data_IF_689675791850
#
_entry.id   IF_689675791850
#
_cell.length_a   1.000
_cell.length_b   1.000
_cell.length_c   1.000
_cell.angle_alpha   90.00
_cell.angle_beta   90.00
_cell.angle_gamma   90.00
#
_symmetry.space_group_name_H-M   'P 1'
#
loop_
_entity.id
_entity.type
_entity.pdbx_description
1 polymer ?
#
# COMPACT_ATOMS: atom_id res chain seq x y z
N UNK A 1 -7.13 -27.32 -53.80
CA UNK A 1 -7.45 -26.68 -52.95
C UNK A 1 -6.52 -26.42 -51.78
N UNK A 2 -5.60 -25.39 -51.93
CA UNK A 2 -5.06 -24.71 -50.54
C UNK A 2 -5.53 -23.56 -49.87
N UNK A 3 -6.18 -24.49 -48.77
CA UNK A 3 -6.27 -23.81 -47.34
C UNK A 3 -5.15 -23.11 -46.57
N UNK A 4 -5.48 -21.63 -46.63
CA UNK A 4 -4.97 -21.19 -45.77
C UNK A 4 -5.25 -21.29 -44.35
N UNK A 5 -4.20 -21.87 -43.00
CA UNK A 5 -4.99 -21.70 -41.80
C UNK A 5 -3.70 -20.65 -41.20
N UNK A 6 -4.25 -19.25 -41.54
CA UNK A 6 -3.64 -18.85 -40.24
C UNK A 6 -4.56 -17.12 -40.28
N UNK A 7 -5.98 -18.10 -39.64
CA UNK A 7 -6.67 -17.35 -38.31
C UNK A 7 -5.77 -17.11 -37.05
N UNK A 8 -5.41 -15.72 -36.79
CA UNK A 8 -4.50 -15.90 -35.45
C UNK A 8 -5.31 -14.53 -34.76
N UNK A 9 -6.37 -15.30 -34.06
CA UNK A 9 -7.42 -14.35 -33.09
C UNK A 9 -6.07 -14.55 -31.80
N UNK A 10 -5.72 -13.41 -31.58
CA UNK A 10 -5.04 -13.16 -30.30
C UNK A 10 -5.56 -11.72 -29.58
N UNK A 11 -6.97 -12.43 -29.03
CA UNK A 11 -7.27 -11.57 -27.66
C UNK A 11 -6.45 -11.39 -26.95
N UNK A 12 -5.78 -10.30 -26.67
CA UNK A 12 -5.07 -10.25 -25.55
C UNK A 12 -5.35 -9.81 -24.12
N UNK A 13 -5.90 -11.03 -24.15
CA UNK A 13 -5.93 -11.24 -22.06
C UNK A 13 -5.01 -11.37 -21.33
N UNK A 14 -5.03 -10.32 -20.72
CA UNK A 14 -3.46 -9.61 -20.36
C UNK A 14 -4.45 -10.02 -18.91
N UNK A 15 -4.61 -11.10 -18.04
CA UNK A 15 -4.50 -11.17 -16.69
C UNK A 15 -4.03 -10.32 -16.02
N UNK A 16 -4.03 -9.00 -14.93
CA UNK A 16 -3.45 -9.08 -13.48
C UNK A 16 -3.91 -8.32 -12.95
N UNK A 17 -4.09 -9.19 -11.60
CA UNK A 17 -3.86 -8.97 -10.12
C UNK A 17 -5.72 -8.73 -9.84
N UNK A 18 -6.31 -9.56 -9.62
CA UNK A 18 -7.17 -10.04 -8.97
C UNK A 18 -6.25 -10.37 -7.00
N UNK A 19 -6.43 -9.59 -6.27
CA UNK A 19 -5.62 -9.86 -5.02
C UNK A 19 -7.05 -10.17 -4.24
N UNK A 20 -7.12 -11.18 -3.40
CA UNK A 20 -8.02 -11.55 -2.97
C UNK A 20 -8.47 -10.54 -1.92
N UNK A 21 -9.40 -10.02 -2.19
CA UNK A 21 -10.29 -9.12 -1.36
C UNK A 21 -10.40 -9.69 0.21
N UNK A 22 -9.56 -9.94 1.23
CA UNK A 22 -10.08 -11.49 2.05
C UNK A 22 -10.76 -10.53 3.33
N UNK A 23 -12.12 -11.04 3.08
CA UNK A 23 -13.28 -10.69 4.25
C UNK A 23 -12.99 -11.61 5.35
N UNK A 24 -12.03 -10.64 6.23
CA UNK A 24 -12.22 -10.78 7.73
C UNK A 24 -11.28 -9.51 7.79
N UNK A 25 -12.42 -8.55 8.43
CA UNK A 25 -12.31 -7.40 8.68
C UNK A 25 -11.47 -6.71 10.17
N UNK A 26 -10.61 -7.40 9.64
CA UNK A 26 -9.09 -7.02 10.50
C UNK A 26 -9.10 -5.35 10.43
N UNK A 27 -9.04 -4.49 11.36
CA UNK A 27 -8.73 -3.59 10.97
C UNK A 27 -6.90 -3.17 10.73
N UNK A 28 -6.79 -2.46 9.68
CA UNK A 28 -5.44 -1.93 8.90
C UNK A 28 -4.62 -1.52 9.88
N UNK A 29 -3.72 -2.30 10.24
CA UNK A 29 -2.40 -1.40 11.25
C UNK A 29 -0.99 -1.41 10.32
N UNK A 30 -0.21 -0.16 10.56
CA UNK A 30 0.31 0.19 9.85
C UNK A 30 1.55 0.94 10.72
N UNK A 31 3.29 0.50 10.00
CA UNK A 31 4.09 0.79 11.10
C UNK A 31 4.01 2.04 10.42
N UNK A 32 4.96 3.08 11.37
CA UNK A 32 5.56 4.48 10.65
C UNK A 32 7.11 4.69 11.46
N UNK A 33 7.40 4.85 10.10
CA UNK A 33 8.56 5.54 10.06
C UNK A 33 9.13 6.73 9.93
N UNK A 34 10.23 7.51 11.22
CA UNK A 34 10.22 8.77 10.79
C UNK A 34 11.49 9.09 10.00
N UNK A 35 12.27 8.09 9.26
CA UNK A 35 13.76 8.40 8.66
C UNK A 35 13.31 7.72 7.33
N UNK A 36 14.27 8.17 6.43
CA UNK A 36 14.80 7.19 5.35
C UNK A 36 15.72 6.05 5.15
N UNK A 37 16.51 6.19 6.38
CA UNK A 37 17.39 5.72 7.18
C UNK A 37 17.19 4.07 7.70
N UNK A 38 17.46 2.89 6.78
CA UNK A 38 17.24 1.51 7.36
C UNK A 38 17.59 1.47 8.47
N UNK A 39 17.77 2.04 8.91
CA UNK A 39 18.96 1.95 10.79
C UNK A 39 17.60 2.71 11.58
N UNK A 40 17.05 3.29 11.09
CA UNK A 40 15.80 4.04 12.42
C UNK A 40 14.84 3.29 12.66
N UNK A 41 14.55 2.45 13.90
CA UNK A 41 13.18 1.79 14.51
C UNK A 41 12.38 2.57 13.88
N UNK A 42 11.29 1.55 13.03
CA UNK A 42 9.52 1.90 12.74
C UNK A 42 8.95 1.60 14.30
N UNK A 43 7.91 2.83 14.41
CA UNK A 43 7.52 2.54 15.51
C UNK A 43 6.09 1.96 14.75
N UNK A 44 5.23 1.58 15.96
CA UNK A 44 3.78 1.02 15.36
C UNK A 44 3.72 -0.50 16.35
N UNK A 45 2.54 -1.42 15.71
CA UNK A 45 1.51 -0.81 14.80
C UNK A 45 0.35 0.41 15.53
N UNK A 46 0.30 1.05 14.15
CA UNK A 46 -0.74 2.20 14.69
C UNK A 46 -2.01 1.85 13.44
N UNK A 47 -3.08 2.73 13.99
CA UNK A 47 -4.61 2.60 13.01
C UNK A 47 -4.29 3.58 12.08
N UNK A 48 -5.29 3.33 10.91
CA UNK A 48 -5.37 4.43 10.04
C UNK A 48 -6.44 5.29 10.76
N UNK A 49 -6.83 5.65 11.76
CA UNK A 49 -7.37 6.46 12.33
C UNK A 49 -6.50 7.18 13.22
N UNK A 50 -5.98 7.00 13.51
CA UNK A 50 -4.67 7.50 14.69
C UNK A 50 -3.63 8.13 13.64
N UNK A 51 -3.00 7.59 12.33
CA UNK A 51 -2.42 8.36 11.34
C UNK A 51 -3.30 9.73 11.25
N UNK A 52 -4.59 9.59 10.52
CA UNK A 52 -5.40 10.68 10.20
C UNK A 52 -5.24 11.77 10.75
N UNK A 53 -5.65 11.38 12.31
CA UNK A 53 -5.51 12.55 13.29
C UNK A 53 -4.02 12.77 13.67
N UNK A 54 -2.74 12.60 13.62
CA UNK A 54 -1.47 12.88 13.41
C UNK A 54 -1.19 13.70 12.26
N UNK A 55 -1.68 13.29 11.54
CA UNK A 55 -1.54 14.79 9.96
C UNK A 55 -2.30 15.42 9.76
N UNK A 56 -3.63 15.45 10.08
CA UNK A 56 -4.66 16.52 10.81
C UNK A 56 -3.90 17.68 11.66
N UNK A 57 -3.62 16.97 12.71
CA UNK A 57 -2.70 17.53 13.92
C UNK A 57 -1.37 18.37 13.40
N UNK A 58 -0.71 18.05 12.50
CA UNK A 58 0.09 18.45 11.45
C UNK A 58 1.58 18.18 12.76
N UNK A 59 1.41 16.83 13.10
CA UNK A 59 2.89 16.34 14.08
C UNK A 59 3.83 15.78 13.18
N UNK A 60 3.03 15.86 11.74
CA UNK A 60 4.39 15.50 10.44
C UNK A 60 4.40 16.59 9.94
N UNK A 61 4.09 17.69 10.08
CA UNK A 61 4.78 18.97 9.63
C UNK A 61 6.39 18.84 10.03
N UNK A 62 6.60 18.98 11.29
CA UNK A 62 7.75 19.10 11.44
C UNK A 62 8.93 17.67 11.37
N UNK A 63 8.41 16.72 10.24
CA UNK A 63 9.05 15.74 10.32
C UNK A 63 8.90 15.60 9.07
N UNK A 64 9.42 15.69 7.95
CA UNK A 64 9.56 16.09 7.02
C UNK A 64 9.92 14.69 5.83
N UNK A 65 10.01 13.49 6.25
CA UNK A 65 10.08 12.20 6.17
C UNK A 65 9.35 11.29 6.87
N UNK A 66 8.05 11.23 7.11
CA UNK A 66 7.20 10.39 7.85
C UNK A 66 6.84 9.09 6.25
N UNK A 67 7.64 7.82 6.31
CA UNK A 67 7.03 6.67 5.51
C UNK A 67 6.22 5.63 6.46
N UNK A 68 5.38 4.85 5.73
CA UNK A 68 4.38 4.18 7.01
C UNK A 68 4.32 2.65 5.70
N UNK A 69 4.31 1.94 5.87
CA UNK A 69 3.92 0.49 5.73
C UNK A 69 2.90 -0.40 6.37
N UNK A 70 2.42 -1.06 5.54
CA UNK A 70 0.96 -1.85 6.83
C UNK A 70 2.05 -3.27 7.08
N UNK A 71 1.30 -3.43 8.33
CA UNK A 71 1.92 -4.49 8.76
C UNK A 71 1.42 -5.71 8.77
N UNK A 72 0.57 -6.04 7.99
CA UNK A 72 0.11 -6.63 7.37
C UNK A 72 1.38 -7.44 6.30
N UNK A 73 1.95 -6.47 5.74
CA UNK A 73 3.16 -6.94 4.36
C UNK A 73 4.59 -6.33 5.01
N UNK A 74 5.20 -7.08 5.45
CA UNK A 74 6.57 -6.93 5.79
C UNK A 74 7.74 -6.85 5.20
N UNK A 75 7.48 -7.30 4.01
CA UNK A 75 8.16 -7.13 2.55
C UNK A 75 8.03 -5.98 2.08
N UNK A 76 6.82 -4.98 2.74
CA UNK A 76 6.13 -4.10 1.71
C UNK A 76 6.93 -2.98 1.56
N UNK A 77 6.97 -1.85 0.87
CA UNK A 77 7.76 -0.68 0.75
C UNK A 77 7.25 0.34 1.70
N UNK A 78 8.37 1.03 2.07
CA UNK A 78 7.48 2.40 3.00
C UNK A 78 7.13 3.09 2.46
N UNK A 79 6.10 3.74 2.18
CA UNK A 79 5.49 5.02 1.28
C UNK A 79 5.40 5.99 2.12
N UNK A 80 5.55 7.52 1.61
CA UNK A 80 5.40 8.66 2.40
C UNK A 80 3.95 8.52 2.91
N UNK A 81 3.41 9.16 4.20
CA UNK A 81 2.06 9.37 4.70
C UNK A 81 1.58 9.67 4.11
N UNK A 82 1.58 10.54 3.69
CA UNK A 82 0.82 11.93 2.50
C UNK A 82 0.39 11.07 1.04
N UNK A 83 0.78 10.20 0.41
CA UNK A 83 0.75 9.66 -0.44
C UNK A 83 -0.30 8.44 -0.52
N UNK A 84 -0.52 7.92 0.94
CA UNK A 84 -1.56 6.93 1.31
C UNK A 84 -2.77 7.35 1.27
N UNK A 85 -3.42 6.71 0.55
CA UNK A 85 -5.05 7.47 1.19
C UNK A 85 -5.65 6.23 1.84
N UNK A 86 -5.78 7.01 3.74
CA UNK A 86 -5.85 6.01 4.22
C UNK A 86 -7.87 5.84 4.29
N UNK A 87 -8.34 6.40 3.52
CA UNK A 87 -9.66 6.59 3.08
C UNK A 87 -10.07 5.00 2.91
N UNK A 88 -9.41 4.83 2.02
CA UNK A 88 -9.55 3.20 1.43
C UNK A 88 -9.64 2.06 2.27
N UNK A 89 -8.98 2.47 3.47
CA UNK A 89 -8.75 1.56 4.13
C UNK A 89 -9.34 1.49 5.53
N UNK A 90 -10.71 2.36 5.62
CA UNK A 90 -11.77 2.19 6.56
C UNK A 90 -12.69 1.51 6.95
#
# INVERSE_FOLDING_TARGET
MVLNPYAVSTADDTKNGDQPKNEDSAPVMWHLKRSESSATDCEGPYTTEQLKQWMDQGKFREAKCILVRQVDKPDGQFYNINRIDFDLYE
#
